data_IF_912614320252
#
_entry.id   IF_912614320252
#
_cell.length_a   1.000
_cell.length_b   1.000
_cell.length_c   1.000
_cell.angle_alpha   90.00
_cell.angle_beta   90.00
_cell.angle_gamma   90.00
#
_symmetry.space_group_name_H-M   'P 1'
#
loop_
_entity.id
_entity.type
_entity.pdbx_description
1 polymer ?
#
# COMPACT_ATOMS: atom_id res chain seq x y z
N UNK A 1 -0.33 -9.59 3.97
CA UNK A 1 -0.70 -10.94 4.59
C UNK A 1 -0.58 -11.92 3.50
N UNK A 2 0.59 -12.12 3.37
CA UNK A 2 0.99 -13.47 2.39
C UNK A 2 0.02 -14.63 2.88
N UNK A 3 -0.83 -15.17 2.45
CA UNK A 3 -1.35 -16.47 2.81
C UNK A 3 -2.79 -16.54 3.03
N UNK A 4 -3.46 -15.44 3.18
CA UNK A 4 -4.50 -15.57 3.14
C UNK A 4 -5.71 -16.40 2.21
N UNK A 5 -6.20 -16.77 2.89
CA UNK A 5 -7.07 -17.79 2.09
C UNK A 5 -8.30 -17.80 2.75
N UNK A 6 -9.77 -18.07 1.62
CA UNK A 6 -11.13 -17.95 2.24
C UNK A 6 -11.03 -19.35 2.64
N UNK A 7 -10.66 -20.62 2.27
CA UNK A 7 -10.06 -21.93 3.32
C UNK A 7 -9.25 -22.34 4.27
N UNK A 8 -8.54 -20.98 4.61
CA UNK A 8 -7.61 -21.74 5.46
C UNK A 8 -9.12 -21.82 6.86
N UNK A 9 -8.15 -23.21 7.96
CA UNK A 9 -8.53 -23.39 9.26
C UNK A 9 -8.62 -22.02 9.94
N UNK A 10 -9.92 -22.12 10.91
CA UNK A 10 -10.01 -20.49 11.23
C UNK A 10 -8.87 -20.45 12.75
N UNK A 11 -7.76 -20.36 11.78
CA UNK A 11 -6.42 -20.08 13.39
C UNK A 11 -6.68 -18.28 12.95
N UNK A 12 -6.11 -17.90 14.34
CA UNK A 12 -6.52 -16.20 14.41
C UNK A 12 -5.33 -15.59 13.39
N UNK A 13 -4.40 -16.31 13.38
CA UNK A 13 -3.42 -15.58 12.11
C UNK A 13 -3.58 -15.44 10.74
N UNK A 14 -4.29 -16.15 10.77
CA UNK A 14 -5.32 -16.28 9.05
C UNK A 14 -6.53 -15.69 8.50
N UNK A 15 -6.79 -15.01 9.55
CA UNK A 15 -8.05 -14.38 9.45
C UNK A 15 -8.14 -12.83 9.97
N UNK A 16 -8.78 -12.11 9.52
CA UNK A 16 -9.05 -10.39 9.61
C UNK A 16 -9.61 -10.20 10.94
N UNK A 17 -10.41 -11.02 11.21
CA UNK A 17 -11.35 -10.99 12.41
C UNK A 17 -10.31 -11.58 13.85
N UNK A 18 -9.34 -12.08 13.47
CA UNK A 18 -8.23 -12.35 14.60
C UNK A 18 -7.12 -11.59 14.78
N UNK A 19 -6.52 -10.17 13.95
CA UNK A 19 -6.06 -9.19 14.53
C UNK A 19 -6.52 -8.79 15.67
N UNK A 20 -5.43 -7.96 16.58
CA UNK A 20 -5.67 -6.92 17.87
C UNK A 20 -6.33 -6.32 17.30
N UNK A 21 -7.46 -6.09 18.34
CA UNK A 21 -8.07 -4.91 18.56
C UNK A 21 -6.95 -3.41 18.55
N UNK A 22 -5.58 -3.53 18.46
CA UNK A 22 -5.03 -1.92 18.63
C UNK A 22 -4.23 -1.72 17.70
N UNK A 23 -4.48 -2.53 16.63
CA UNK A 23 -3.57 -2.12 15.52
C UNK A 23 -4.52 -1.72 14.60
N UNK A 24 -3.63 -0.37 13.80
CA UNK A 24 -4.61 1.20 14.03
C UNK A 24 -4.53 1.31 11.56
N UNK A 25 -3.35 -0.12 11.08
CA UNK A 25 -3.43 -0.03 9.77
C UNK A 25 -3.16 -1.48 9.69
N UNK A 26 -3.80 -1.95 8.41
CA UNK A 26 -3.61 -3.27 7.81
C UNK A 26 -3.14 -2.82 5.97
N UNK A 27 -1.55 -3.39 5.90
CA UNK A 27 -1.45 -3.16 4.52
C UNK A 27 -1.96 -4.13 3.53
N UNK A 28 -2.18 -4.30 2.54
CA UNK A 28 -3.00 -5.94 1.39
C UNK A 28 -1.80 -5.73 0.62
N UNK A 29 -1.01 -6.69 0.62
CA UNK A 29 0.18 -7.24 -0.37
C UNK A 29 -0.24 -8.07 -1.15
N UNK A 30 -1.60 -8.99 -1.14
CA UNK A 30 -2.01 -9.79 -2.05
C UNK A 30 -3.02 -10.12 -3.00
N UNK A 31 -2.81 -8.66 -3.06
CA UNK A 31 -4.93 -8.14 -3.81
C UNK A 31 -6.02 -7.68 -2.65
N UNK A 32 -7.12 -7.20 -3.58
CA UNK A 32 -8.04 -6.83 -2.01
C UNK A 32 -9.18 -7.22 -2.77
N UNK A 33 -9.61 -8.20 -1.63
CA UNK A 33 -10.55 -9.25 -1.29
C UNK A 33 -11.96 -8.28 -1.62
N UNK A 34 -12.52 -9.14 -2.00
CA UNK A 34 -13.99 -9.06 -3.28
C UNK A 34 -14.84 -9.96 -3.08
N UNK A 35 -16.13 -9.49 -2.39
CA UNK A 35 -17.44 -10.63 -2.56
C UNK A 35 -18.16 -10.43 -4.31
N UNK A 36 -17.46 -10.14 -5.26
CA UNK A 36 -17.95 -10.20 -6.90
C UNK A 36 -17.02 -11.44 -7.20
N UNK A 37 -18.26 -12.52 -7.41
CA UNK A 37 -17.52 -13.57 -8.36
C UNK A 37 -17.10 -13.37 -9.82
N UNK A 38 -17.50 -12.04 -10.27
CA UNK A 38 -16.66 -12.06 -11.31
C UNK A 38 -14.97 -11.74 -11.36
N UNK A 39 -14.72 -12.15 -10.05
CA UNK A 39 -13.05 -11.50 -10.14
C UNK A 39 -12.79 -13.29 -9.06
N UNK A 40 -12.72 -14.07 -9.79
CA UNK A 40 -11.70 -15.76 -9.61
C UNK A 40 -10.24 -15.28 -9.74
N UNK A 41 -10.18 -14.69 -10.53
CA UNK A 41 -8.35 -14.13 -10.36
C UNK A 41 -8.51 -12.57 -10.07
N UNK A 42 -7.31 -12.03 -9.90
CA UNK A 42 -6.46 -11.29 -10.09
C UNK A 42 -7.24 -10.03 -10.88
N UNK A 43 -8.25 -9.14 -11.24
CA UNK A 43 -8.85 -8.40 -11.65
C UNK A 43 -7.99 -6.78 -11.72
N UNK A 44 -8.07 -6.13 -12.91
CA UNK A 44 -7.04 -5.20 -13.58
C UNK A 44 -7.04 -4.37 -12.50
N UNK A 45 -8.11 -4.00 -11.31
CA UNK A 45 -7.82 -3.45 -10.19
C UNK A 45 -7.92 -3.93 -9.26
N UNK A 46 -6.71 -5.11 -8.97
CA UNK A 46 -6.07 -5.70 -8.17
C UNK A 46 -7.05 -6.78 -7.17
N UNK A 47 -8.44 -6.92 -7.70
CA UNK A 47 -8.97 -7.39 -7.13
C UNK A 47 -9.59 -8.98 -6.90
N UNK A 48 -9.67 -10.06 -5.52
CA UNK A 48 -9.95 -11.49 -6.09
C UNK A 48 -11.01 -11.56 -5.34
N UNK A 49 -11.63 -12.24 -5.99
CA UNK A 49 -13.15 -13.07 -5.51
C UNK A 49 -12.63 -14.02 -3.94
N UNK A 50 -12.95 -13.81 -3.25
CA UNK A 50 -12.59 -13.63 -1.60
C UNK A 50 -13.90 -13.65 -0.32
N UNK A 51 -14.89 -13.84 -0.72
CA UNK A 51 -15.97 -13.14 -0.17
C UNK A 51 -15.76 -13.18 1.45
N UNK A 52 -15.46 -13.97 2.06
CA UNK A 52 -14.97 -14.55 3.70
C UNK A 52 -13.92 -13.11 3.90
N UNK A 53 -12.57 -12.95 3.78
CA UNK A 53 -11.94 -12.65 3.72
C UNK A 53 -12.61 -10.80 3.47
N UNK A 54 -12.90 -10.50 2.33
CA UNK A 54 -14.15 -9.48 2.64
C UNK A 54 -14.56 -8.98 3.22
N UNK A 55 -15.80 -10.08 3.98
CA UNK A 55 -16.58 -9.57 4.69
C UNK A 55 -15.90 -9.29 6.44
N UNK A 56 -14.98 -10.18 6.41
CA UNK A 56 -13.73 -10.06 8.01
C UNK A 56 -12.77 -8.83 7.65
N UNK A 57 -12.35 -8.43 6.60
CA UNK A 57 -12.06 -6.67 5.90
C UNK A 57 -12.99 -5.68 6.40
N UNK A 58 -14.37 -5.92 6.00
CA UNK A 58 -15.23 -4.82 6.44
C UNK A 58 -15.50 -4.72 8.24
N UNK A 59 -15.52 -6.40 8.61
CA UNK A 59 -16.06 -6.33 10.30
C UNK A 59 -14.48 -5.25 11.01
N UNK A 60 -13.21 -5.59 10.64
CA UNK A 60 -12.16 -4.77 11.08
C UNK A 60 -12.10 -2.88 10.72
N UNK A 61 -12.66 -2.85 9.85
CA UNK A 61 -12.74 -1.36 9.30
C UNK A 61 -14.37 -0.77 10.42
N UNK A 62 -15.45 -1.31 9.71
CA UNK A 62 -15.90 -1.11 10.90
C UNK A 62 -16.63 -1.17 12.48
N UNK A 63 -16.05 -2.57 12.51
CA UNK A 63 -16.13 -2.26 14.31
C UNK A 63 -14.59 -2.25 15.11
N UNK A 64 -13.53 -2.72 14.40
CA UNK A 64 -12.87 -2.57 15.17
C UNK A 64 -11.97 -0.74 15.16
N UNK A 65 -11.99 0.05 14.20
CA UNK A 65 -11.45 1.22 13.41
C UNK A 65 -10.16 0.93 12.56
N UNK A 66 -9.84 -0.38 12.30
CA UNK A 66 -8.46 0.21 11.45
C UNK A 66 -8.67 -0.01 10.33
N UNK A 67 -7.73 1.16 9.98
CA UNK A 67 -7.95 1.22 8.65
C UNK A 67 -7.29 -0.01 7.71
N UNK A 68 -7.59 -0.15 6.22
CA UNK A 68 -7.32 -0.82 5.41
C UNK A 68 -6.64 -0.61 4.04
N UNK A 69 -5.36 -0.48 3.69
CA UNK A 69 -4.93 -0.02 2.66
C UNK A 69 -4.29 -0.70 1.41
N UNK A 70 -3.90 -0.46 0.41
CA UNK A 70 -3.78 -1.47 -0.91
C UNK A 70 -2.15 -0.69 -0.76
N UNK A 71 -1.68 -2.15 -0.75
CA UNK A 71 -0.33 -2.20 -1.11
C UNK A 71 0.36 -2.35 -2.28
N UNK A 72 1.33 -2.03 -3.06
CA UNK A 72 1.47 -2.29 -4.61
C UNK A 72 3.44 -1.95 -4.40
N UNK A 73 3.90 -2.96 -5.21
CA UNK A 73 5.44 -2.55 -5.72
C UNK A 73 5.48 -1.17 -6.36
N UNK A 74 6.45 -0.27 -6.70
CA UNK A 74 6.13 1.24 -7.28
C UNK A 74 6.96 0.76 -8.55
N UNK A 75 6.53 0.46 -9.85
CA UNK A 75 7.04 -0.05 -10.80
C UNK A 75 6.41 0.48 -12.15
N UNK A 76 7.21 1.13 -13.21
CA UNK A 76 6.67 1.27 -14.61
C UNK A 76 7.24 1.08 -15.54
N UNK A 77 6.80 0.59 -16.63
CA UNK A 77 7.40 0.07 -18.02
C UNK A 77 6.61 -0.64 -18.89
N UNK A 78 5.42 -0.92 -18.51
CA UNK A 78 5.00 -1.62 -18.98
C UNK A 78 4.14 -1.10 -20.04
N UNK A 79 3.79 -1.74 -21.69
CA UNK A 79 2.88 -1.25 -22.60
C UNK A 79 2.09 -0.17 -22.23
N UNK A 80 1.16 -0.33 -20.81
CA UNK A 80 0.13 0.89 -20.22
C UNK A 80 0.92 1.50 -19.57
N UNK A 81 1.55 1.30 -18.86
CA UNK A 81 2.34 2.49 -18.09
C UNK A 81 3.87 2.44 -18.63
N UNK A 82 3.87 3.42 -19.79
CA UNK A 82 5.27 3.00 -20.43
C UNK A 82 6.43 4.60 -19.22
N UNK A 83 7.49 4.40 -19.86
CA UNK A 83 8.17 4.89 -18.73
C UNK A 83 8.30 6.81 -19.31
N UNK A 84 7.52 7.30 -19.09
CA UNK A 84 6.89 8.66 -19.61
C UNK A 84 6.44 9.55 -18.35
N UNK A 85 6.20 10.76 -18.74
CA UNK A 85 5.59 11.16 -17.47
C UNK A 85 4.51 11.07 -17.46
N UNK A 86 3.50 11.15 -18.53
CA UNK A 86 2.43 10.26 -19.04
C UNK A 86 2.09 9.32 -18.44
N UNK A 87 2.75 8.30 -18.81
CA UNK A 87 2.69 6.67 -17.90
C UNK A 87 2.95 7.08 -16.47
N UNK A 88 3.25 7.93 -15.99
CA UNK A 88 3.66 8.14 -14.41
C UNK A 88 1.93 8.57 -14.09
N UNK A 89 1.29 9.58 -14.54
CA UNK A 89 0.52 9.85 -14.54
C UNK A 89 -1.11 8.78 -15.05
N UNK A 90 -0.93 7.72 -15.68
CA UNK A 90 -1.44 6.58 -16.00
C UNK A 90 -1.60 6.24 -14.92
N UNK A 91 -0.45 5.85 -14.20
CA UNK A 91 0.21 4.57 -13.46
C UNK A 91 -0.76 5.42 -11.91
N UNK A 92 -0.51 6.30 -11.96
CA UNK A 92 -0.98 7.08 -10.62
C UNK A 92 -2.43 7.12 -10.86
N UNK A 93 -2.99 7.29 -11.54
CA UNK A 93 -4.68 7.61 -11.47
C UNK A 93 -5.27 6.01 -11.80
N UNK A 94 -4.50 5.37 -12.18
CA UNK A 94 -4.80 3.18 -12.18
C UNK A 94 -4.77 2.77 -10.15
N UNK A 95 -3.66 3.56 -9.78
CA UNK A 95 -3.99 2.91 -8.31
C UNK A 95 -4.62 3.73 -7.52
N UNK A 96 -4.95 4.93 -8.08
CA UNK A 96 -5.88 5.99 -7.15
C UNK A 96 -7.55 5.29 -7.09
N UNK A 97 -7.49 4.70 -8.49
CA UNK A 97 -8.90 4.28 -8.97
C UNK A 97 -9.34 2.70 -7.78
N UNK A 98 -7.89 2.03 -8.12
CA UNK A 98 -8.15 0.66 -6.83
C UNK A 98 -8.60 1.08 -5.65
N UNK A 99 -7.75 2.07 -5.31
CA UNK A 99 -8.37 2.52 -3.54
C UNK A 99 -9.12 2.63 -3.70
N UNK A 100 -9.73 3.82 -4.61
CA UNK A 100 -11.26 4.50 -4.42
C UNK A 100 -12.76 3.67 -5.13
N UNK A 101 -12.32 2.84 -6.06
CA UNK A 101 -13.37 1.85 -6.47
C UNK A 101 -13.41 0.76 -5.38
N UNK A 102 -12.75 0.33 -4.34
CA UNK A 102 -13.11 -0.57 -3.61
C UNK A 102 -13.19 0.05 -2.04
N UNK A 103 -13.15 1.74 -2.05
CA UNK A 103 -12.89 2.10 -0.68
C UNK A 103 -12.48 2.20 0.52
N UNK A 104 -11.08 1.52 0.10
CA UNK A 104 -9.77 1.45 1.06
C UNK A 104 -9.50 2.62 1.55
N UNK A 105 -8.93 2.37 2.64
CA UNK A 105 -8.36 3.58 3.66
C UNK A 105 -7.28 4.26 2.79
N UNK A 106 -6.76 4.12 1.66
CA UNK A 106 -5.28 4.47 1.44
C UNK A 106 -4.58 3.20 0.45
N UNK A 107 -3.64 3.64 0.69
CA UNK A 107 -2.81 3.50 -0.41
C UNK A 107 -0.88 3.47 0.34
N UNK A 108 -0.58 2.26 0.41
CA UNK A 108 0.99 1.85 0.88
C UNK A 108 2.10 1.39 -0.64
N UNK A 109 2.76 2.54 -0.17
CA UNK A 109 4.18 2.28 -1.71
C UNK A 109 4.81 1.08 -1.22
N UNK A 110 5.28 0.08 -1.60
CA UNK A 110 6.63 -0.24 -1.81
C UNK A 110 7.99 0.35 -2.47
N UNK A 111 8.39 1.17 -2.28
CA UNK A 111 9.54 1.61 -2.99
C UNK A 111 11.15 1.07 -2.77
N UNK A 112 11.12 0.22 -3.51
CA UNK A 112 12.44 -0.25 -3.97
C UNK A 112 12.58 -0.07 -5.39
N UNK A 113 12.96 0.83 -5.50
CA UNK A 113 13.74 1.66 -7.19
C UNK A 113 14.92 0.73 -8.00
N UNK A 114 15.79 0.16 -6.98
CA UNK A 114 16.67 -0.73 -7.75
C UNK A 114 17.67 -0.29 -8.84
N UNK A 115 17.43 1.21 -9.19
CA UNK A 115 17.91 1.54 -10.68
C UNK A 115 17.01 1.36 -11.74
N UNK A 116 15.65 1.28 -11.17
CA UNK A 116 14.40 1.51 -11.57
C UNK A 116 14.28 2.85 -12.54
N UNK A 117 13.40 3.16 -13.13
CA UNK A 117 13.25 4.17 -13.70
C UNK A 117 12.01 5.75 -12.71
N UNK A 118 11.20 4.86 -12.10
CA UNK A 118 10.32 5.39 -11.28
C UNK A 118 11.04 5.78 -9.91
N UNK A 119 12.42 6.61 -9.63
CA UNK A 119 13.15 6.61 -8.72
C UNK A 119 13.44 8.65 -9.00
N UNK A 120 13.87 9.15 -8.11
CA UNK A 120 14.47 10.64 -7.63
C UNK A 120 13.04 11.51 -7.67
N UNK A 121 13.20 12.31 -8.96
CA UNK A 121 12.16 13.46 -9.56
C UNK A 121 11.14 12.60 -10.21
N UNK A 122 11.25 11.23 -11.15
CA UNK A 122 10.28 10.57 -11.16
C UNK A 122 9.08 10.21 -10.01
N UNK A 123 9.78 9.95 -9.25
CA UNK A 123 9.16 9.03 -8.08
C UNK A 123 8.83 10.86 -7.38
N UNK A 124 9.10 11.40 -7.23
CA UNK A 124 8.34 12.92 -6.75
C UNK A 124 7.27 13.45 -7.47
N UNK A 125 7.56 13.30 -9.11
CA UNK A 125 6.08 13.51 -9.64
C UNK A 125 4.99 12.08 -9.30
N UNK A 126 5.40 11.36 -9.53
CA UNK A 126 4.14 10.22 -9.07
C UNK A 126 3.53 10.23 -7.39
N UNK A 127 4.66 10.67 -6.86
CA UNK A 127 3.56 10.94 -5.28
C UNK A 127 2.89 12.09 -5.64
N UNK A 128 3.37 13.61 -6.19
CA UNK A 128 2.60 14.61 -6.57
C UNK A 128 0.91 14.82 -7.19
N UNK A 129 0.98 13.38 -8.25
CA UNK A 129 -0.04 12.86 -8.57
C UNK A 129 -1.13 12.03 -7.75
N UNK A 130 0.17 11.16 -6.78
CA UNK A 130 -1.45 10.64 -5.86
C UNK A 130 -1.61 12.01 -4.79
N UNK A 131 -0.44 12.44 -4.14
CA UNK A 131 -0.63 13.32 -3.20
C UNK A 131 -2.83 14.26 -3.51
N UNK A 132 -2.96 14.27 -4.86
CA UNK A 132 -4.47 14.86 -5.15
C UNK A 132 -5.50 14.07 -4.50
N UNK A 133 -5.27 12.40 -4.30
CA UNK A 133 -6.11 11.64 -4.14
C UNK A 133 -6.02 11.01 -2.24
N UNK A 134 -4.54 11.04 -1.99
CA UNK A 134 -4.20 10.53 -0.53
C UNK A 134 -3.07 11.67 -0.19
N UNK A 135 -3.25 11.06 1.26
CA UNK A 135 -2.07 11.90 1.58
C UNK A 135 -2.30 13.28 2.56
N UNK A 136 -1.51 13.84 3.24
CA UNK A 136 -1.79 15.30 3.76
C UNK A 136 -2.12 16.39 2.74
N UNK A 137 -1.69 16.16 1.61
CA UNK A 137 -2.25 17.34 0.67
C UNK A 137 -3.52 17.45 0.06
N UNK A 138 -3.92 15.75 0.25
CA UNK A 138 -5.26 15.79 -0.78
C UNK A 138 -6.57 16.31 -0.61
N UNK A 139 -7.18 16.76 0.95
CA UNK A 139 -8.27 17.28 1.52
C UNK A 139 -8.91 16.14 1.98
N UNK A 140 -8.44 14.56 1.71
CA UNK A 140 -9.18 13.42 1.87
C UNK A 140 -8.48 13.04 3.13
N UNK A 141 -9.03 11.84 3.96
CA UNK A 141 -8.42 11.30 5.03
C UNK A 141 -8.13 9.61 5.13
N UNK A 142 -7.75 9.63 3.47
CA UNK A 142 -7.21 8.18 2.86
C UNK A 142 -5.54 8.37 2.99
N UNK A 143 -4.89 7.52 3.45
CA UNK A 143 -3.76 7.08 3.69
C UNK A 143 -2.99 7.39 2.44
N UNK A 144 -1.48 7.91 1.98
CA UNK A 144 -0.57 8.05 1.28
C UNK A 144 0.70 7.49 2.13
N UNK A 145 1.29 6.55 2.39
CA UNK A 145 2.58 5.22 3.14
C UNK A 145 3.54 5.04 1.79
N UNK A 146 4.57 5.39 2.58
CA UNK A 146 5.80 5.15 1.39
C UNK A 146 6.29 4.01 2.38
N UNK A 147 6.86 2.67 2.49
CA UNK A 147 7.27 1.94 2.83
C UNK A 147 8.74 1.39 1.81
N UNK A 148 10.02 1.31 2.43
CA UNK A 148 11.36 1.49 1.52
C UNK A 148 12.23 0.58 2.27
N UNK A 149 13.07 0.14 1.67
CA UNK A 149 14.44 -1.29 2.27
C UNK A 149 15.28 -0.27 2.36
N UNK A 150 16.62 0.12 0.98
CA UNK A 150 17.70 0.49 1.43
C UNK A 150 17.68 2.05 0.87
N UNK A 151 16.70 2.34 -0.29
CA UNK A 151 16.99 3.39 -0.99
C UNK A 151 15.72 4.60 -0.04
N UNK A 152 16.20 5.78 0.35
CA UNK A 152 15.72 6.46 0.92
C UNK A 152 14.70 7.24 0.01
N UNK A 153 12.89 7.23 0.21
CA UNK A 153 12.40 8.24 -0.70
C UNK A 153 12.82 9.73 -0.83
N UNK A 154 12.56 10.06 -2.22
CA UNK A 154 13.17 11.83 -2.14
C UNK A 154 12.57 12.88 -1.11
N UNK A 155 13.54 13.82 -0.55
CA UNK A 155 12.83 14.52 0.47
C UNK A 155 11.33 15.16 0.06
N UNK A 156 11.94 15.77 -1.32
CA UNK A 156 10.16 16.35 -1.90
C UNK A 156 8.96 15.99 -1.53
N UNK A 157 8.85 14.57 -1.50
CA UNK A 157 7.83 13.72 -1.52
C UNK A 157 7.20 13.83 0.42
N UNK A 158 7.91 14.33 1.32
CA UNK A 158 7.49 14.74 2.49
C UNK A 158 6.01 15.28 2.66
N UNK A 159 5.61 16.52 1.65
CA UNK A 159 4.70 17.10 2.17
C UNK A 159 3.29 16.29 1.66
N UNK A 160 3.80 15.22 1.08
CA UNK A 160 2.13 14.53 0.21
C UNK A 160 2.54 13.15 1.01
N UNK A 161 2.70 12.57 2.10
CA UNK A 161 3.41 11.29 2.84
C UNK A 161 2.79 11.28 3.99
N UNK A 162 1.71 10.66 4.63
CA UNK A 162 1.19 10.47 6.25
C UNK A 162 2.67 9.70 6.62
N UNK A 163 3.22 9.02 6.16
CA UNK A 163 3.92 7.95 7.09
C UNK A 163 5.50 7.53 6.18
N UNK A 164 6.21 7.25 6.33
CA UNK A 164 7.45 6.51 5.75
C UNK A 164 7.72 5.54 6.75
N UNK A 165 7.56 4.32 6.31
CA UNK A 165 8.08 2.65 6.95
C UNK A 165 9.15 2.52 6.62
N UNK A 166 10.37 2.18 7.28
CA UNK A 166 11.80 1.96 7.15
C UNK A 166 11.37 0.19 7.30
N UNK A 167 11.33 -0.53 6.32
CA UNK A 167 11.47 -2.40 6.02
C UNK A 167 12.85 -2.45 7.11
N UNK A 168 12.68 -3.34 8.16
CA UNK A 168 14.12 -3.08 8.76
C UNK A 168 14.21 -5.31 9.22
N UNK A 169 13.62 -6.43 7.99
CA UNK A 169 14.06 -7.21 8.60
C UNK A 169 15.57 -7.89 9.03
N UNK A 170 16.23 -7.19 8.72
CA UNK A 170 17.57 -8.03 9.55
C UNK A 170 18.57 -6.97 10.59
N UNK A 171 17.49 -6.52 10.93
CA UNK A 171 18.25 -5.11 11.98
C UNK A 171 18.42 -6.57 13.31
N UNK A 172 19.44 -6.78 13.74
CA UNK A 172 19.51 -7.49 14.88
C UNK A 172 19.67 -7.02 16.14
N UNK A 173 19.20 -5.40 16.64
CA UNK A 173 20.01 -5.15 17.30
C UNK A 173 18.97 -3.60 17.64
N UNK A 174 18.71 -3.25 19.07
CA UNK A 174 18.38 -2.14 19.08
C UNK A 174 18.86 -0.87 18.55
N UNK A 175 20.26 -0.80 18.74
CA UNK A 175 21.34 0.21 18.38
C UNK A 175 21.81 0.13 16.76
N UNK A 176 21.23 -0.93 16.17
CA UNK A 176 21.35 -1.07 15.01
C UNK A 176 19.89 -0.57 13.89
N UNK A 177 18.79 -0.59 14.73
CA UNK A 177 17.63 0.38 14.60
C UNK A 177 17.85 1.53 15.13
N UNK A 178 18.16 2.31 16.10
CA UNK A 178 18.24 3.31 16.34
C UNK A 178 19.41 4.23 15.40
N UNK A 179 20.64 3.44 14.69
CA UNK A 179 21.17 3.80 13.92
C UNK A 179 20.36 4.50 12.29
N UNK A 180 19.37 3.26 11.97
CA UNK A 180 19.06 3.48 11.08
C UNK A 180 18.08 4.59 11.09
N UNK A 181 16.98 4.76 12.05
CA UNK A 181 16.60 6.03 12.47
C UNK A 181 16.70 7.14 12.46
N UNK A 182 18.62 6.77 12.77
CA UNK A 182 19.07 8.69 13.03
C UNK A 182 19.13 8.90 11.18
N UNK A 183 19.49 8.02 10.26
CA UNK A 183 19.70 8.56 8.83
C UNK A 183 18.19 9.08 8.16
N UNK A 184 17.24 9.11 9.34
CA UNK A 184 15.89 10.06 8.33
C UNK A 184 16.12 11.40 9.11
N UNK A 185 16.66 11.54 9.69
CA UNK A 185 16.59 13.04 10.62
C UNK A 185 17.47 14.31 9.68
#
# INVERSE_FOLDING_TARGET
YAGYTSEASPSQGLHFTGLPDSLDIVSLWSGIPSNNPAYVETSYYNERYLPTAYEEMNYIRTVKGTRVVMCTICRIGSTEFPKTDAGIEAYALHLARCVLRNDLDGLDLDYEPEGDWLQNDNFTKFIKVLGNYFGPQSGTDKLLIVDFYNQLPPKETEPYVDYFVRQCYTTGSAQTLQSKFDQLS
#
